data_IF_357748308689
#
_entry.id   IF_357748308689
#
_cell.length_a   1.000
_cell.length_b   1.000
_cell.length_c   1.000
_cell.angle_alpha   90.00
_cell.angle_beta   90.00
_cell.angle_gamma   90.00
#
_symmetry.space_group_name_H-M   'P 1'
#
loop_
_entity.id
_entity.type
_entity.pdbx_description
1 polymer ?
#
# COMPACT_ATOMS: atom_id res chain seq x y z
N UNK A 1 2.74 3.63 4.80
CA UNK A 1 2.91 2.82 5.95
C UNK A 1 2.11 2.80 7.26
N UNK A 2 1.71 1.49 7.80
CA UNK A 2 1.27 2.08 9.24
C UNK A 2 2.22 2.60 10.88
N UNK A 3 3.37 1.98 10.35
CA UNK A 3 4.35 2.83 11.47
C UNK A 3 5.81 2.79 10.66
N UNK A 4 6.38 3.65 11.37
CA UNK A 4 7.82 4.37 10.96
C UNK A 4 8.82 2.85 10.92
N UNK A 5 8.45 1.78 12.16
CA UNK A 5 9.12 0.37 12.20
C UNK A 5 8.83 -0.47 10.99
N UNK A 6 7.99 -0.10 9.44
CA UNK A 6 7.79 -0.97 8.98
C UNK A 6 8.88 -0.51 7.68
N UNK A 7 9.58 0.78 8.13
CA UNK A 7 10.15 1.31 6.78
C UNK A 7 11.14 0.23 6.10
N UNK A 8 11.55 -0.45 6.85
CA UNK A 8 12.56 -1.44 6.62
C UNK A 8 12.16 -2.03 5.46
N UNK A 9 11.71 -2.88 5.58
CA UNK A 9 10.62 -3.79 4.52
C UNK A 9 9.98 -2.32 3.51
N UNK A 10 9.32 -1.53 3.50
CA UNK A 10 9.09 -0.77 2.55
C UNK A 10 10.02 -0.12 1.45
N UNK A 11 11.35 0.20 2.19
CA UNK A 11 12.36 0.57 1.61
C UNK A 11 12.77 0.05 0.33
N UNK A 12 12.63 -0.73 0.39
CA UNK A 12 12.93 -2.09 -0.85
C UNK A 12 11.39 -1.47 -2.40
N UNK A 13 10.24 -0.93 -1.86
CA UNK A 13 9.98 -0.37 -2.89
C UNK A 13 10.62 1.03 -3.37
N UNK A 14 11.00 1.87 -2.23
CA UNK A 14 11.18 3.09 -2.71
C UNK A 14 12.57 3.03 -3.32
N UNK A 15 13.46 1.94 -3.30
CA UNK A 15 14.71 1.86 -3.89
C UNK A 15 14.17 1.13 -5.38
N UNK A 16 13.55 0.71 -5.72
CA UNK A 16 12.88 -0.06 -7.08
C UNK A 16 12.09 1.90 -7.54
N UNK A 17 11.30 2.65 -6.92
CA UNK A 17 10.74 3.61 -7.61
C UNK A 17 12.18 4.32 -7.93
N UNK A 18 13.35 4.61 -7.15
CA UNK A 18 14.22 5.71 -7.03
C UNK A 18 15.08 5.62 -8.75
N UNK A 19 14.99 3.87 -8.80
CA UNK A 19 15.69 3.10 -9.86
C UNK A 19 15.47 3.77 -11.13
N UNK A 20 13.84 3.34 -11.14
CA UNK A 20 13.40 4.16 -12.19
C UNK A 20 12.57 5.54 -12.65
N UNK A 21 13.09 6.13 -11.66
CA UNK A 21 12.70 7.27 -11.88
C UNK A 21 11.26 7.94 -11.58
N UNK A 22 10.52 6.85 -11.08
CA UNK A 22 9.08 7.33 -10.70
C UNK A 22 8.59 8.08 -9.79
N UNK A 23 8.30 8.73 -9.81
CA UNK A 23 7.76 9.74 -8.65
C UNK A 23 6.93 9.40 -7.67
N UNK A 24 7.29 9.59 -6.55
CA UNK A 24 6.35 9.42 -5.31
C UNK A 24 6.42 9.76 -3.71
N UNK A 25 5.63 9.62 -3.28
CA UNK A 25 5.34 10.34 -1.62
C UNK A 25 5.73 9.51 -0.67
N UNK A 26 6.01 9.57 0.75
CA UNK A 26 6.09 8.35 1.23
C UNK A 26 5.10 8.90 2.87
N UNK A 27 4.55 8.42 3.45
CA UNK A 27 3.91 8.46 4.21
C UNK A 27 3.75 7.56 5.34
N UNK A 28 3.69 7.80 6.75
CA UNK A 28 3.54 6.88 7.90
C UNK A 28 1.83 7.29 8.32
N UNK A 29 1.03 6.54 8.79
CA UNK A 29 -0.21 6.55 8.92
C UNK A 29 -0.71 5.26 9.24
N UNK A 30 -1.40 5.01 10.73
CA UNK A 30 -1.83 4.39 11.34
C UNK A 30 -3.25 4.73 11.42
N UNK A 31 -4.07 3.30 10.47
CA UNK A 31 -5.14 3.16 10.51
C UNK A 31 -5.97 3.60 11.79
N UNK A 32 -5.27 2.31 12.63
CA UNK A 32 -6.20 2.52 14.12
C UNK A 32 -5.80 4.29 14.91
N UNK A 33 -4.48 4.65 14.76
CA UNK A 33 -4.51 5.15 15.72
C UNK A 33 -5.03 7.07 15.28
N UNK A 34 -5.13 7.14 13.43
CA UNK A 34 -5.29 8.01 12.72
C UNK A 34 -6.04 7.87 12.19
N UNK A 35 -7.37 7.09 12.41
CA UNK A 35 -8.35 6.66 10.94
C UNK A 35 -8.93 8.21 10.05
N UNK A 36 -8.61 9.39 10.61
CA UNK A 36 -9.40 10.43 10.50
C UNK A 36 -8.27 10.87 9.20
N UNK A 37 -7.35 10.85 9.49
CA UNK A 37 -6.18 11.09 8.88
C UNK A 37 -6.03 10.28 7.41
N UNK A 38 -5.81 8.74 7.69
CA UNK A 38 -5.99 7.86 7.07
C UNK A 38 -6.87 8.11 5.61
N UNK A 39 -8.32 8.37 6.26
CA UNK A 39 -9.33 8.64 5.42
C UNK A 39 -9.43 9.79 4.62
N UNK A 40 -8.89 10.97 4.73
CA UNK A 40 -8.58 12.38 4.18
C UNK A 40 -7.56 12.16 2.80
N UNK A 41 -6.40 11.48 3.53
CA UNK A 41 -4.98 11.31 2.64
C UNK A 41 -6.06 10.28 0.81
N UNK A 42 -6.49 9.33 1.85
CA UNK A 42 -7.09 8.50 0.68
C UNK A 42 -8.06 9.30 -0.13
N UNK A 43 -8.93 9.53 0.35
CA UNK A 43 -10.03 10.85 -0.59
C UNK A 43 -9.85 11.85 -1.51
N UNK A 44 -7.98 12.26 -0.85
CA UNK A 44 -7.58 13.59 -1.96
C UNK A 44 -6.64 13.01 -2.52
N UNK A 45 -6.15 11.44 -2.39
CA UNK A 45 -4.75 11.66 -2.87
C UNK A 45 -5.11 11.30 -4.54
N UNK A 46 -6.54 11.25 -5.41
CA UNK A 46 -6.66 11.16 -6.85
C UNK A 46 -6.44 12.66 -7.59
N UNK A 47 -6.82 13.74 -6.44
CA UNK A 47 -6.93 14.83 -6.86
C UNK A 47 -5.47 15.22 -6.90
N UNK A 48 -4.59 14.99 -6.59
CA UNK A 48 -3.27 15.56 -6.19
C UNK A 48 -2.09 14.94 -7.18
N UNK A 49 -2.92 13.61 -8.01
CA UNK A 49 -2.54 13.40 -9.71
C UNK A 49 -1.51 11.83 -8.61
N UNK A 50 -1.68 11.20 -7.57
CA UNK A 50 -1.40 9.65 -7.68
C UNK A 50 -2.65 8.81 -8.21
N UNK A 51 -1.98 7.78 -8.78
CA UNK A 51 -1.93 7.13 -9.48
C UNK A 51 -2.22 5.97 -8.95
N UNK A 52 -1.46 5.01 -8.11
CA UNK A 52 -1.34 3.61 -7.24
C UNK A 52 -0.66 4.25 -6.11
N UNK A 53 -1.04 3.17 -4.80
CA UNK A 53 -1.01 3.25 -3.68
C UNK A 53 -1.05 2.17 -3.31
N UNK A 54 0.41 2.10 -2.59
CA UNK A 54 1.13 0.99 -1.91
C UNK A 54 0.75 1.04 -0.40
N UNK A 55 0.49 0.06 0.23
CA UNK A 55 0.33 0.45 1.53
C UNK A 55 0.53 -1.16 2.87
N UNK A 56 1.69 -0.33 3.22
CA UNK A 56 2.40 -1.47 3.85
C UNK A 56 2.01 -1.65 5.50
N UNK A 57 1.69 -2.92 6.52
CA UNK A 57 1.16 -3.05 7.67
C UNK A 57 0.87 -4.26 7.93
N UNK A 58 1.39 -4.56 9.07
CA UNK A 58 2.08 -5.68 9.82
C UNK A 58 0.64 -5.77 10.95
N UNK A 59 0.96 -6.99 11.48
CA UNK A 59 -0.02 -7.29 12.80
C UNK A 59 -1.74 -7.47 12.29
N UNK A 60 -2.39 -6.78 12.87
CA UNK A 60 -3.59 -6.59 12.29
C UNK A 60 -3.95 -5.38 11.16
N UNK A 61 -3.34 -5.75 9.85
CA UNK A 61 -2.99 -4.82 9.13
C UNK A 61 -4.12 -4.34 8.14
N UNK A 62 -4.92 -3.02 9.14
CA UNK A 62 -6.12 -2.64 8.51
C UNK A 62 -6.05 -1.52 7.37
N UNK A 63 -4.68 -0.82 7.61
CA UNK A 63 -4.19 0.57 6.63
C UNK A 63 -4.46 0.07 4.79
N UNK A 64 -4.63 -0.55 4.34
CA UNK A 64 -4.70 -1.23 3.16
C UNK A 64 -6.40 -1.11 2.39
N UNK A 65 -6.90 -1.65 3.66
CA UNK A 65 -8.47 -1.78 3.24
C UNK A 65 -9.23 -0.62 3.86
N UNK A 66 -8.89 -0.08 4.56
CA UNK A 66 -9.11 1.31 5.04
C UNK A 66 -8.86 2.42 3.77
N UNK A 67 -8.05 2.67 3.42
CA UNK A 67 -7.16 3.22 2.27
C UNK A 67 -8.35 2.91 1.13
N UNK A 68 -8.21 1.69 0.98
CA UNK A 68 -9.37 0.98 -0.64
C UNK A 68 -10.86 1.36 -0.27
N UNK A 69 -11.22 1.82 0.87
CA UNK A 69 -12.68 1.75 1.03
C UNK A 69 -12.79 3.24 0.75
N UNK A 70 -12.15 4.12 0.67
CA UNK A 70 -11.79 5.78 0.28
C UNK A 70 -11.52 6.13 -0.67
N UNK A 71 -10.57 5.16 -1.71
CA UNK A 71 -10.36 5.44 -2.89
C UNK A 71 -10.80 4.72 -4.11
N UNK A 72 -10.80 4.83 -5.11
CA UNK A 72 -11.26 4.38 -6.63
C UNK A 72 -9.78 4.23 -7.40
N UNK A 73 -8.39 4.83 -6.73
CA UNK A 73 -7.56 4.04 -6.90
C UNK A 73 -6.83 2.73 -6.93
N UNK A 74 -6.24 2.16 -7.34
CA UNK A 74 -5.42 0.59 -7.14
C UNK A 74 -4.99 0.80 -5.89
N UNK A 75 -5.21 0.12 -5.06
CA UNK A 75 -4.67 -0.82 -3.84
C UNK A 75 -3.58 -1.52 -3.68
N UNK A 76 -2.68 -1.03 -3.17
CA UNK A 76 -1.46 -3.18 -3.62
C UNK A 76 -1.08 -2.71 -1.98
N UNK A 77 -1.65 -3.34 -1.55
CA UNK A 77 -1.01 -3.95 0.08
C UNK A 77 0.07 -4.93 0.18
N UNK A 78 1.12 -4.99 0.85
CA UNK A 78 2.33 -5.24 1.49
C UNK A 78 2.11 -5.77 3.30
N UNK A 79 1.95 -7.04 3.28
CA UNK A 79 1.62 -7.56 5.02
C UNK A 79 3.03 -8.02 4.97
N UNK A 80 3.22 -7.35 6.20
CA UNK A 80 4.35 -6.99 6.97
C UNK A 80 5.11 -7.84 8.10
N UNK A 81 6.03 -8.85 8.11
CA UNK A 81 6.37 -9.46 8.93
C UNK A 81 6.49 -8.93 10.07
N UNK A 82 6.06 -9.58 10.94
CA UNK A 82 5.90 -8.67 12.85
C UNK A 82 4.91 -9.38 14.05
N UNK A 83 5.42 -9.59 14.68
CA UNK A 83 5.30 -10.32 16.04
C UNK A 83 4.78 -11.86 15.97
N UNK A 84 3.88 -12.41 16.65
CA UNK A 84 3.89 -13.96 17.07
C UNK A 84 3.96 -14.73 15.51
N UNK A 85 2.76 -14.09 14.88
CA UNK A 85 2.28 -14.58 13.86
C UNK A 85 3.41 -14.96 12.40
N UNK A 86 4.18 -14.20 12.54
CA UNK A 86 5.15 -13.79 11.59
C UNK A 86 4.90 -13.51 9.87
N UNK A 87 3.88 -12.28 10.23
CA UNK A 87 2.63 -11.96 8.72
C UNK A 87 1.68 -12.51 8.41
N UNK A 88 1.48 -14.22 9.03
CA UNK A 88 0.24 -14.65 8.46
C UNK A 88 -1.25 -13.53 8.86
N UNK A 89 -0.91 -12.89 10.22
CA UNK A 89 -2.14 -12.48 10.48
C UNK A 89 -2.08 -11.23 9.73
N UNK A 90 -1.36 -10.55 9.48
CA UNK A 90 -1.26 -9.24 8.26
C UNK A 90 -1.51 -9.82 6.90
N UNK A 91 -1.66 -10.97 6.19
CA UNK A 91 -1.37 -11.42 5.10
C UNK A 91 -3.47 -11.69 5.09
N UNK A 92 -3.90 -11.93 6.24
CA UNK A 92 -5.12 -12.65 6.12
C UNK A 92 -5.87 -11.08 6.42
N UNK A 93 -5.16 -10.23 7.07
CA UNK A 93 -5.73 -9.21 7.50
C UNK A 93 -6.14 -8.49 6.19
N UNK A 94 -4.84 -8.74 4.96
CA UNK A 94 -5.10 -8.02 3.91
C UNK A 94 -5.58 -8.41 2.74
N UNK A 95 -6.03 -9.80 2.47
CA UNK A 95 -6.04 -10.07 1.39
C UNK A 95 -7.83 -10.26 1.58
N UNK A 96 -8.04 -10.76 2.61
CA UNK A 96 -9.53 -10.81 2.65
C UNK A 96 -10.79 -10.00 2.44
N UNK A 97 -10.43 -9.06 1.44
CA UNK A 97 -11.56 -8.37 1.01
C UNK A 97 -12.91 -8.51 0.79
N UNK A 98 -13.68 -7.71 1.26
CA UNK A 98 -15.35 -7.79 0.90
C UNK A 98 -15.47 -7.38 -1.17
N UNK A 99 -16.41 -8.33 -1.77
CA UNK A 99 -16.80 -7.88 -3.11
C UNK A 99 -16.60 -6.36 -3.03
N UNK A 100 -16.32 -5.79 -4.13
CA UNK A 100 -16.45 -4.50 -4.78
C UNK A 100 -15.09 -3.89 -3.66
N UNK A 101 -14.56 -4.14 -2.98
CA UNK A 101 -13.98 -2.92 -2.36
C UNK A 101 -12.01 -4.04 -2.26
N UNK A 102 -11.70 -4.27 -3.45
CA UNK A 102 -10.13 -4.95 -3.60
C UNK A 102 -9.03 -4.50 -2.91
N UNK A 103 -7.71 -5.41 -2.94
CA UNK A 103 -6.69 -4.99 -2.81
C UNK A 103 -5.97 -5.83 -3.25
N UNK A 104 -4.73 -5.55 -4.16
CA UNK A 104 -3.79 -6.83 -4.68
C UNK A 104 -3.14 -6.39 -3.74
N UNK A 105 -2.94 -8.06 -3.39
CA UNK A 105 -1.99 -8.27 -2.15
C UNK A 105 -1.04 -8.81 -2.72
N UNK A 106 0.39 -8.60 -2.03
CA UNK A 106 1.59 -9.03 -2.42
C UNK A 106 2.27 -10.15 -1.43
N UNK A 107 3.34 -11.06 -1.37
CA UNK A 107 3.83 -11.91 -0.86
C UNK A 107 4.18 -10.99 0.99
N UNK A 108 4.13 -11.74 1.89
CA UNK A 108 4.84 -11.49 3.10
C UNK A 108 6.21 -10.57 3.19
N UNK A 109 6.16 -9.47 3.64
CA UNK A 109 7.39 -8.96 3.11
C UNK A 109 7.96 -8.25 1.50
N UNK A 110 6.63 -8.17 0.63
CA UNK A 110 7.08 -8.37 -0.64
C UNK A 110 6.71 -7.06 -1.31
N UNK A 111 7.98 -6.00 -0.48
CA UNK A 111 7.85 -4.42 -1.13
C UNK A 111 8.31 -3.74 -2.09
N UNK A 112 9.47 -5.05 -2.66
CA UNK A 112 9.84 -4.28 -4.17
C UNK A 112 9.08 -5.15 -5.08
N UNK A 113 7.95 -6.06 -4.84
CA UNK A 113 7.08 -6.75 -5.86
C UNK A 113 5.86 -5.54 -5.89
N UNK A 114 5.79 -5.12 -4.95
CA UNK A 114 3.93 -3.64 -4.92
C UNK A 114 5.07 -2.58 -5.74
N UNK A 115 6.16 -2.43 -5.66
CA UNK A 115 6.64 -1.35 -6.86
C UNK A 115 6.60 -2.10 -7.92
N UNK A 116 6.53 -3.27 -8.34
CA UNK A 116 7.53 -3.43 -9.90
C UNK A 116 5.67 -3.69 -10.09
N UNK A 117 4.81 -3.62 -9.24
CA UNK A 117 3.09 -4.23 -9.73
C UNK A 117 2.66 -2.68 -10.12
N UNK A 118 3.11 -1.66 -9.32
CA UNK A 118 2.94 -0.23 -9.93
C UNK A 118 3.34 0.18 -10.67
N UNK A 119 4.51 -0.04 -11.04
CA UNK A 119 5.13 0.24 -11.73
C UNK A 119 4.36 -0.09 -13.38
N UNK A 120 4.15 -1.69 -13.20
CA UNK A 120 3.08 -2.33 -14.70
C UNK A 120 2.10 -1.06 -14.99
N UNK A 121 1.49 -1.20 -13.63
CA UNK A 121 0.02 -0.14 -13.81
C UNK A 121 0.32 1.20 -14.48
N UNK A 122 0.95 1.72 -14.06
CA UNK A 122 1.20 2.90 -14.25
C UNK A 122 1.78 2.78 -16.28
N UNK A 123 2.68 1.82 -16.25
CA UNK A 123 2.74 1.53 -17.65
C UNK A 123 1.69 1.44 -18.91
N UNK A 124 0.47 0.91 -18.18
CA UNK A 124 -0.63 1.03 -18.87
C UNK A 124 -1.03 2.22 -19.29
N UNK A 125 -1.23 3.44 -18.17
CA UNK A 125 -1.45 4.57 -18.33
C UNK A 125 -1.11 5.57 -19.61
N UNK A 126 0.62 5.12 -19.48
CA UNK A 126 1.44 5.89 -20.84
C UNK A 126 0.98 5.16 -21.60
N UNK A 127 0.95 4.01 -22.26
CA UNK A 127 0.30 3.71 -23.40
C UNK A 127 -0.96 4.22 -23.68
N UNK A 128 -2.01 4.68 -22.97
CA UNK A 128 -3.08 5.08 -23.41
C UNK A 128 -3.24 6.31 -24.57
N UNK A 129 -1.84 7.13 -24.25
CA UNK A 129 -1.44 8.79 -25.08
C UNK A 129 -0.92 8.01 -26.29
#
# INVERSE_FOLDING_TARGET
MGSQSDMPVMEKAKAYLEEHNIPFEVNVMSAHRNPEGVAEYAKTAKERGVKVIIAGAGMAAALPGVIAAYTTLPVIGVPIKSGALQGIDALMAIVQMPPGVPVATMAIDGAKNAAVFAHKILQLCEEKQ
#
